data_IF_664800425834
#
_entry.id   IF_664800425834
#
_cell.length_a   1.000
_cell.length_b   1.000
_cell.length_c   1.000
_cell.angle_alpha   90.00
_cell.angle_beta   90.00
_cell.angle_gamma   90.00
#
_symmetry.space_group_name_H-M   'P 1'
#
loop_
_entity.id
_entity.type
_entity.pdbx_description
1 polymer ?
#
# COMPACT_ATOMS: atom_id res chain seq x y z
N UNK A 1 35.95 -49.91 -26.94
CA UNK A 1 34.58 -48.88 -26.48
C UNK A 1 34.56 -48.37 -26.09
N UNK A 2 33.62 -47.58 -26.16
CA UNK A 2 33.44 -46.02 -25.21
C UNK A 2 32.13 -45.81 -24.50
N UNK A 3 31.77 -45.57 -23.39
CA UNK A 3 30.22 -45.12 -23.06
C UNK A 3 29.98 -43.90 -22.34
N UNK A 4 29.20 -43.48 -23.56
CA UNK A 4 29.19 -41.75 -23.33
C UNK A 4 28.18 -41.62 -22.08
N UNK A 5 28.48 -40.73 -21.35
CA UNK A 5 27.47 -40.31 -20.06
C UNK A 5 27.10 -38.45 -20.61
N UNK A 6 25.89 -38.31 -21.00
CA UNK A 6 25.43 -37.65 -20.94
C UNK A 6 24.66 -36.82 -19.81
N UNK A 7 24.55 -34.79 -19.32
CA UNK A 7 24.29 -34.59 -18.39
C UNK A 7 23.28 -33.80 -18.34
N UNK A 8 21.95 -33.97 -18.03
CA UNK A 8 20.73 -32.74 -18.10
C UNK A 8 20.97 -32.00 -16.79
N UNK A 9 21.50 -30.86 -16.43
CA UNK A 9 21.65 -29.81 -15.41
C UNK A 9 20.99 -29.53 -14.69
N UNK A 10 19.66 -29.07 -16.07
CA UNK A 10 18.39 -28.87 -14.85
C UNK A 10 18.85 -27.03 -14.32
N UNK A 11 19.54 -26.60 -15.53
CA UNK A 11 19.72 -25.22 -15.02
C UNK A 11 21.29 -24.79 -13.67
N UNK A 12 21.86 -26.17 -13.91
CA UNK A 12 22.66 -26.17 -12.32
C UNK A 12 24.21 -25.99 -13.41
N UNK A 13 25.21 -26.42 -12.99
CA UNK A 13 26.74 -26.38 -13.12
C UNK A 13 27.23 -27.64 -12.93
N UNK A 14 27.99 -29.05 -13.89
CA UNK A 14 28.00 -29.75 -13.59
C UNK A 14 29.24 -30.15 -12.76
N UNK A 15 30.13 -30.95 -12.04
CA UNK A 15 31.04 -31.13 -11.19
C UNK A 15 32.48 -32.09 -12.27
N UNK A 16 33.36 -30.64 -12.47
CA UNK A 16 34.44 -31.19 -13.20
C UNK A 16 34.98 -32.88 -13.02
N UNK A 17 34.67 -33.17 -11.54
CA UNK A 17 34.49 -34.96 -11.45
C UNK A 17 33.81 -35.91 -11.84
N UNK A 18 32.77 -35.26 -12.67
CA UNK A 18 31.92 -36.50 -13.32
C UNK A 18 32.96 -36.27 -14.99
N UNK A 19 32.79 -37.82 -14.72
CA UNK A 19 33.29 -38.13 -16.86
C UNK A 19 32.34 -38.15 -17.39
N UNK A 20 32.86 -37.65 -18.95
CA UNK A 20 31.39 -37.89 -20.12
C UNK A 20 31.48 -39.05 -20.66
N UNK A 21 32.47 -39.87 -20.36
CA UNK A 21 32.96 -41.05 -21.04
C UNK A 21 33.44 -42.08 -20.45
N UNK A 22 32.94 -43.39 -20.05
CA UNK A 22 34.08 -44.91 -19.67
C UNK A 22 34.26 -45.82 -20.57
N UNK A 23 35.79 -45.99 -20.52
CA UNK A 23 36.33 -46.91 -21.00
C UNK A 23 35.95 -48.62 -20.72
N UNK A 24 36.35 -49.61 -20.87
CA UNK A 24 35.94 -51.05 -20.78
C UNK A 24 36.12 -51.17 -19.00
N UNK A 25 35.78 -51.81 -18.53
CA UNK A 25 36.00 -51.64 -17.12
C UNK A 25 35.63 -50.74 -16.19
N UNK A 26 35.52 -50.04 -16.62
CA UNK A 26 35.48 -48.70 -15.74
C UNK A 26 33.96 -48.28 -14.81
N UNK A 27 34.47 -47.56 -13.95
CA UNK A 27 33.52 -47.60 -12.51
C UNK A 27 34.03 -45.86 -12.44
N UNK A 28 32.61 -44.99 -12.73
CA UNK A 28 33.14 -43.90 -11.73
C UNK A 28 32.05 -43.45 -10.78
N UNK A 29 31.87 -42.66 -9.80
CA UNK A 29 31.21 -42.05 -8.58
C UNK A 29 30.84 -41.17 -9.02
N UNK A 30 29.36 -40.60 -9.17
CA UNK A 30 28.92 -39.51 -9.71
C UNK A 30 28.80 -38.35 -8.63
N UNK A 31 29.86 -37.51 -8.97
CA UNK A 31 29.55 -35.91 -7.85
C UNK A 31 28.40 -35.23 -7.79
N UNK A 32 28.45 -34.28 -7.09
CA UNK A 32 26.98 -33.58 -6.94
C UNK A 32 27.45 -32.34 -7.47
N UNK A 33 26.38 -31.86 -8.74
CA UNK A 33 26.50 -30.71 -9.47
C UNK A 33 26.15 -29.46 -8.26
N UNK A 34 26.19 -27.83 -8.59
CA UNK A 34 26.26 -26.63 -8.16
C UNK A 34 24.55 -26.51 -9.10
N UNK A 35 24.07 -25.38 -8.19
CA UNK A 35 22.72 -24.76 -8.24
C UNK A 35 22.57 -23.26 -7.22
N UNK A 36 22.71 -22.45 -8.02
CA UNK A 36 22.41 -21.55 -6.87
C UNK A 36 21.31 -21.51 -6.38
N UNK A 37 20.48 -20.90 -5.20
CA UNK A 37 19.30 -21.40 -4.62
C UNK A 37 18.55 -22.77 -4.57
N UNK A 38 19.24 -22.96 -4.68
CA UNK A 38 18.51 -24.53 -4.69
C UNK A 38 19.83 -26.59 -4.39
N UNK A 39 18.83 -27.30 -3.60
CA UNK A 39 20.13 -28.01 -3.44
C UNK A 39 20.00 -29.27 -4.15
N UNK A 40 20.98 -30.19 -4.51
CA UNK A 40 20.77 -31.43 -5.11
C UNK A 40 20.10 -32.48 -4.43
N UNK A 41 19.14 -32.83 -5.24
CA UNK A 41 18.80 -34.23 -4.70
C UNK A 41 18.73 -35.67 -5.41
N UNK A 42 19.62 -35.44 -6.20
CA UNK A 42 20.07 -36.86 -6.86
C UNK A 42 20.09 -36.25 -8.52
N UNK A 43 20.97 -37.63 -8.84
CA UNK A 43 21.31 -38.04 -10.37
C UNK A 43 20.26 -39.11 -10.90
N UNK A 44 19.05 -38.95 -12.04
CA UNK A 44 18.24 -39.60 -12.17
C UNK A 44 18.39 -40.09 -13.68
N UNK A 45 18.00 -41.31 -13.83
CA UNK A 45 17.46 -41.74 -15.42
C UNK A 45 16.72 -41.60 -16.37
N UNK A 46 15.11 -40.86 -15.48
CA UNK A 46 14.04 -40.08 -16.56
C UNK A 46 14.50 -38.82 -16.22
N UNK A 47 13.79 -38.30 -16.87
CA UNK A 47 13.35 -36.72 -17.05
C UNK A 47 12.37 -36.20 -16.39
N UNK A 48 11.46 -36.94 -15.34
CA UNK A 48 10.64 -36.60 -14.52
C UNK A 48 10.98 -37.04 -13.20
N UNK A 49 12.28 -37.49 -12.92
CA UNK A 49 12.93 -37.63 -12.34
C UNK A 49 11.92 -38.55 -10.79
N UNK A 50 11.85 -39.42 -11.23
CA UNK A 50 10.66 -40.47 -10.63
C UNK A 50 11.33 -41.92 -10.32
N UNK A 51 12.88 -42.21 -11.18
CA UNK A 51 13.79 -43.08 -10.71
C UNK A 51 14.09 -43.25 -9.27
N UNK A 52 14.89 -44.29 -9.05
CA UNK A 52 15.85 -44.15 -8.09
C UNK A 52 16.98 -43.70 -8.37
N UNK A 53 17.67 -42.54 -7.36
CA UNK A 53 18.57 -41.94 -7.64
C UNK A 53 19.48 -42.56 -7.81
N UNK A 54 20.94 -42.18 -9.26
CA UNK A 54 21.75 -42.81 -9.57
C UNK A 54 23.15 -42.18 -8.95
N UNK A 55 24.40 -43.37 -7.71
CA UNK A 55 25.81 -42.69 -7.26
C UNK A 55 26.41 -42.55 -7.91
N UNK A 56 26.72 -44.09 -9.01
CA UNK A 56 27.64 -44.31 -9.59
C UNK A 56 27.42 -44.61 -10.92
N UNK A 57 27.82 -44.70 -12.26
CA UNK A 57 28.15 -45.33 -13.42
C UNK A 57 28.96 -46.38 -13.93
N UNK A 58 28.75 -47.30 -14.59
CA UNK A 58 29.53 -48.02 -15.31
C UNK A 58 29.67 -48.21 -16.73
N UNK A 59 31.07 -48.50 -17.14
CA UNK A 59 31.02 -49.13 -18.34
C UNK A 59 29.82 -50.01 -19.32
N UNK A 60 29.81 -50.83 -18.11
CA UNK A 60 28.93 -51.61 -18.50
C UNK A 60 27.22 -51.42 -18.64
N UNK A 61 26.81 -50.49 -18.06
CA UNK A 61 25.56 -49.99 -18.41
C UNK A 61 25.18 -49.48 -19.51
N UNK A 62 26.36 -48.98 -20.55
CA UNK A 62 26.61 -48.47 -21.78
C UNK A 62 26.07 -46.97 -21.80
N UNK A 63 26.25 -46.35 -22.60
CA UNK A 63 26.06 -44.51 -22.86
C UNK A 63 24.51 -44.43 -22.00
N UNK A 64 24.81 -43.25 -21.09
CA UNK A 64 23.23 -42.77 -20.74
C UNK A 64 23.53 -41.50 -20.43
N UNK A 65 22.26 -41.37 -20.45
CA UNK A 65 21.66 -39.53 -19.81
C UNK A 65 21.08 -39.64 -18.93
N UNK A 66 21.59 -38.55 -17.75
CA UNK A 66 21.48 -38.56 -16.44
C UNK A 66 20.82 -37.32 -16.16
N UNK A 67 20.13 -36.82 -15.58
CA UNK A 67 19.04 -35.65 -15.31
C UNK A 67 19.04 -35.49 -13.59
N UNK A 68 20.03 -34.11 -13.45
CA UNK A 68 20.35 -33.61 -11.79
C UNK A 68 18.88 -33.35 -11.72
N UNK A 69 18.66 -33.43 -10.29
CA UNK A 69 17.18 -33.27 -9.54
C UNK A 69 17.35 -31.61 -8.49
N UNK A 70 16.69 -31.24 -7.93
CA UNK A 70 16.56 -29.86 -7.59
C UNK A 70 15.64 -29.61 -6.60
N UNK A 71 15.67 -29.51 -5.00
CA UNK A 71 14.54 -28.94 -4.53
C UNK A 71 15.10 -27.09 -4.05
N UNK A 72 14.07 -26.24 -4.31
CA UNK A 72 14.63 -25.16 -4.10
C UNK A 72 14.57 -24.99 -2.55
N UNK A 73 15.44 -23.64 -2.16
CA UNK A 73 16.23 -23.02 -0.97
C UNK A 73 14.93 -22.45 -0.63
N UNK A 74 14.98 -22.65 0.64
CA UNK A 74 13.59 -21.41 1.24
C UNK A 74 14.29 -20.57 2.10
N UNK A 75 13.74 -19.37 2.14
CA UNK A 75 13.97 -17.98 3.11
C UNK A 75 13.58 -17.32 3.79
N UNK A 76 13.82 -17.33 5.13
CA UNK A 76 12.83 -17.10 5.92
C UNK A 76 12.66 -15.62 5.89
N UNK A 77 11.49 -14.54 5.31
CA UNK A 77 11.47 -13.02 5.49
C UNK A 77 10.07 -12.70 6.39
N UNK A 78 10.79 -11.89 7.27
CA UNK A 78 9.97 -11.23 8.58
C UNK A 78 9.83 -10.10 8.35
N UNK A 79 8.28 -9.83 8.64
CA UNK A 79 7.94 -8.14 8.07
C UNK A 79 7.90 -7.32 9.72
N UNK A 80 8.40 -6.35 9.78
CA UNK A 80 7.79 -5.91 11.27
C UNK A 80 7.22 -4.52 11.25
N UNK A 81 6.88 -4.19 12.40
CA UNK A 81 6.39 -2.72 12.58
C UNK A 81 7.69 -1.74 12.70
N UNK A 82 7.16 -0.37 13.07
CA UNK A 82 8.04 0.51 13.30
C UNK A 82 9.20 0.14 14.92
N UNK A 83 8.69 -0.38 15.77
CA UNK A 83 9.33 -0.99 17.31
C UNK A 83 10.41 -2.53 16.98
N UNK A 84 10.09 -3.23 15.60
CA UNK A 84 10.99 -3.97 15.22
C UNK A 84 9.58 -5.39 15.90
N UNK A 85 8.20 -5.02 16.19
CA UNK A 85 7.37 -6.05 16.56
C UNK A 85 7.10 -7.10 14.86
N UNK A 86 7.24 -8.27 15.15
CA UNK A 86 6.74 -9.13 13.77
C UNK A 86 5.19 -8.85 13.46
N UNK A 87 4.86 -8.40 12.42
CA UNK A 87 3.62 -8.61 11.68
C UNK A 87 3.43 -9.56 11.00
N UNK A 88 4.32 -10.38 10.24
CA UNK A 88 4.41 -11.45 9.18
C UNK A 88 5.39 -12.44 9.40
N UNK A 89 5.35 -13.62 8.78
CA UNK A 89 6.67 -14.35 9.20
C UNK A 89 6.44 -15.08 7.65
N UNK A 90 7.29 -15.52 6.77
CA UNK A 90 7.07 -15.85 6.26
C UNK A 90 8.04 -17.05 5.12
N UNK A 91 8.12 -18.21 4.42
CA UNK A 91 8.53 -19.25 4.24
C UNK A 91 8.59 -19.05 2.60
N UNK A 92 9.90 -18.37 1.61
CA UNK A 92 9.84 -17.78 0.60
C UNK A 92 10.78 -18.51 -0.32
N UNK A 93 10.66 -19.61 -1.69
CA UNK A 93 11.57 -19.64 -1.97
C UNK A 93 12.27 -19.14 -2.52
N UNK A 94 13.64 -19.60 -2.83
CA UNK A 94 15.30 -18.11 -3.42
C UNK A 94 14.51 -18.34 -4.64
N UNK A 95 15.02 -16.70 -4.78
CA UNK A 95 14.79 -15.97 -5.87
C UNK A 95 12.63 -15.70 -5.86
N UNK A 96 12.36 -15.84 -5.35
CA UNK A 96 11.16 -15.25 -5.50
C UNK A 96 10.36 -13.90 -4.52
N UNK A 97 9.59 -13.37 -4.50
CA UNK A 97 9.28 -12.42 -4.04
C UNK A 97 8.05 -12.93 -2.67
N UNK A 98 8.19 -11.92 -1.18
CA UNK A 98 7.54 -12.30 -0.47
C UNK A 98 5.90 -11.14 -0.45
N UNK A 99 5.25 -11.43 0.66
CA UNK A 99 3.43 -10.88 0.17
C UNK A 99 4.01 -9.84 1.38
N UNK A 100 3.75 -8.42 1.24
CA UNK A 100 3.88 -7.91 2.64
C UNK A 100 2.40 -7.63 3.16
N UNK A 101 2.37 -7.65 4.58
CA UNK A 101 1.28 -7.49 5.28
C UNK A 101 0.64 -5.89 5.11
N UNK A 102 -0.20 -5.99 5.66
CA UNK A 102 -1.04 -4.22 5.83
C UNK A 102 -0.35 -3.60 6.66
N UNK A 103 0.07 -2.45 7.03
CA UNK A 103 1.17 -2.05 7.13
C UNK A 103 0.08 -1.20 8.61
N UNK A 104 0.39 -1.12 9.77
CA UNK A 104 -0.02 -0.55 11.26
C UNK A 104 -0.39 0.75 10.81
N UNK A 105 -1.70 1.26 11.26
CA UNK A 105 -2.13 2.38 11.07
C UNK A 105 -1.21 3.52 12.62
N UNK A 106 -0.34 4.14 12.85
CA UNK A 106 -0.17 4.92 13.28
C UNK A 106 -0.35 6.28 13.87
N UNK A 107 -0.77 7.08 14.57
CA UNK A 107 -1.47 8.27 15.07
C UNK A 107 -0.41 9.64 14.76
N UNK A 108 -1.13 10.21 13.89
CA UNK A 108 -0.03 11.28 13.63
C UNK A 108 1.21 10.97 12.09
N UNK A 109 1.53 9.96 12.12
CA UNK A 109 2.45 8.98 11.25
C UNK A 109 1.69 8.39 9.71
N UNK A 110 2.50 8.43 8.71
CA UNK A 110 2.25 7.94 7.46
C UNK A 110 3.01 7.03 7.42
N UNK A 111 3.01 5.81 6.56
CA UNK A 111 3.46 4.64 5.96
C UNK A 111 3.73 5.35 4.79
N UNK A 112 4.81 5.12 4.46
CA UNK A 112 5.71 5.21 3.15
C UNK A 112 6.59 4.41 2.36
N UNK A 113 6.45 2.96 3.30
CA UNK A 113 6.60 1.55 2.16
C UNK A 113 7.79 0.82 3.58
N UNK A 114 8.00 -0.16 3.21
CA UNK A 114 9.53 -1.12 3.57
C UNK A 114 10.25 -0.50 2.96
N UNK A 115 11.65 -0.86 4.54
CA UNK A 115 12.95 -0.53 3.86
C UNK A 115 13.56 -0.94 3.06
N UNK A 116 13.21 -2.34 2.66
CA UNK A 116 14.13 -3.48 1.92
C UNK A 116 13.16 -3.80 0.62
N UNK A 117 14.04 -4.57 -0.62
CA UNK A 117 13.00 -4.60 -1.65
C UNK A 117 13.45 -6.42 -1.28
N UNK A 118 12.01 -6.88 -1.03
CA UNK A 118 11.40 -8.23 -1.23
C UNK A 118 11.27 -8.81 -2.28
N UNK A 119 11.49 -8.06 -3.26
CA UNK A 119 10.59 -8.55 -4.69
C UNK A 119 11.17 -10.36 -5.00
N UNK A 120 12.95 -10.08 -4.71
CA UNK A 120 13.79 -11.55 -5.19
C UNK A 120 14.30 -11.50 -3.95
N UNK A 121 14.11 -12.90 -2.97
CA UNK A 121 14.41 -13.01 -1.95
C UNK A 121 15.47 -14.14 -1.85
N UNK A 122 16.75 -13.78 -1.64
CA UNK A 122 17.86 -14.35 -1.92
C UNK A 122 18.40 -15.13 -0.45
N UNK A 123 18.25 -14.41 0.57
CA UNK A 123 18.74 -14.79 2.03
C UNK A 123 17.27 -14.66 2.78
N UNK A 124 17.62 -15.13 4.19
CA UNK A 124 16.99 -14.71 5.30
C UNK A 124 16.84 -13.07 5.54
N UNK A 125 15.55 -12.61 5.69
CA UNK A 125 15.74 -11.28 5.67
C UNK A 125 14.57 -10.81 6.84
N UNK A 126 14.84 -9.65 7.59
CA UNK A 126 13.78 -8.70 8.16
C UNK A 126 13.41 -7.65 7.55
N UNK A 127 12.46 -7.46 7.17
CA UNK A 127 11.76 -5.61 6.16
C UNK A 127 11.17 -5.22 7.02
N UNK A 128 11.48 -4.06 7.71
CA UNK A 128 10.76 -3.28 8.43
C UNK A 128 9.70 -2.02 8.12
N UNK A 129 8.58 -1.53 8.80
CA UNK A 129 8.01 -1.00 7.96
C UNK A 129 8.47 1.09 8.32
N UNK A 130 8.25 1.46 7.41
CA UNK A 130 8.95 2.82 7.36
C UNK A 130 7.68 4.03 7.35
N UNK A 131 7.98 5.00 8.26
CA UNK A 131 6.56 6.02 8.24
C UNK A 131 7.79 7.53 8.32
N UNK A 132 6.72 8.11 7.88
CA UNK A 132 7.10 9.76 8.16
C UNK A 132 6.02 10.23 8.97
N UNK A 133 6.20 11.78 9.66
CA UNK A 133 5.08 12.29 10.21
C UNK A 133 4.53 13.20 9.34
N UNK A 134 2.82 13.38 10.18
CA UNK A 134 2.19 13.65 9.36
C UNK A 134 2.27 15.30 9.99
N UNK A 135 2.46 16.36 8.71
CA UNK A 135 2.13 17.80 9.30
C UNK A 135 0.77 17.92 10.00
N UNK A 136 1.03 19.22 10.88
CA UNK A 136 -0.39 19.56 11.29
C UNK A 136 -0.83 20.51 10.38
N UNK A 137 -2.64 19.87 9.85
CA UNK A 137 -3.14 21.05 9.30
C UNK A 137 -3.77 22.10 9.96
N UNK A 138 -3.35 22.19 11.00
CA UNK A 138 -3.44 23.59 11.99
C UNK A 138 -2.39 24.45 11.80
N UNK A 139 -1.10 24.50 11.32
CA UNK A 139 0.03 24.96 11.07
C UNK A 139 -0.38 25.34 9.52
N UNK A 140 -1.20 24.90 8.83
CA UNK A 140 -1.22 25.57 7.37
C UNK A 140 -2.06 27.06 7.51
N UNK A 141 -2.15 28.15 5.99
CA UNK A 141 -2.36 29.14 6.31
C UNK A 141 -3.99 28.71 5.45
N UNK A 142 -4.67 29.53 5.73
CA UNK A 142 -6.32 29.37 5.09
C UNK A 142 -6.92 30.84 4.10
N UNK A 143 -6.72 30.72 2.97
CA UNK A 143 -7.11 31.90 2.25
C UNK A 143 -8.64 31.53 1.81
N UNK A 144 -9.61 32.30 1.83
CA UNK A 144 -10.71 33.16 1.04
C UNK A 144 -11.93 32.71 1.76
N UNK A 145 -11.63 32.47 3.35
CA UNK A 145 -12.87 31.81 4.24
C UNK A 145 -13.65 33.23 4.83
N UNK A 146 -14.74 33.02 4.20
CA UNK A 146 -15.95 34.47 4.65
C UNK A 146 -16.43 34.31 5.88
N UNK A 147 -16.57 35.32 6.57
CA UNK A 147 -16.31 35.23 7.80
C UNK A 147 -18.47 35.15 8.56
N UNK A 148 -18.58 35.54 6.74
CA UNK A 148 -20.04 35.80 6.99
C UNK A 148 -21.35 35.74 5.68
N UNK A 149 -21.62 35.09 5.78
CA UNK A 149 -22.61 34.26 4.86
C UNK A 149 -24.28 34.94 4.46
N UNK A 150 -24.83 34.91 3.57
CA UNK A 150 -26.40 35.33 3.34
C UNK A 150 -26.93 34.24 3.73
N UNK A 151 -28.33 33.60 4.58
CA UNK A 151 -28.72 32.52 4.33
C UNK A 151 -29.60 32.31 2.77
N UNK A 152 -29.49 31.24 2.55
CA UNK A 152 -30.14 30.95 1.34
C UNK A 152 -31.66 29.89 1.43
N UNK A 153 -31.84 29.60 2.62
CA UNK A 153 -32.49 28.27 2.75
C UNK A 153 -32.15 26.77 2.29
N UNK A 154 -30.32 26.82 1.63
CA UNK A 154 -30.08 25.65 1.10
C UNK A 154 -28.56 25.65 2.26
N UNK A 155 -28.09 24.13 2.09
CA UNK A 155 -25.77 24.30 2.53
C UNK A 155 -25.58 25.57 2.12
N UNK A 156 -24.78 26.13 2.99
CA UNK A 156 -23.52 27.16 2.44
C UNK A 156 -22.45 26.37 2.56
N UNK A 157 -21.78 26.59 1.48
CA UNK A 157 -20.42 26.03 1.59
C UNK A 157 -19.05 27.41 1.02
N UNK A 158 -18.01 26.64 1.64
CA UNK A 158 -17.51 28.52 1.21
C UNK A 158 -16.50 27.99 -0.03
N UNK A 159 -16.78 28.45 -0.93
CA UNK A 159 -16.39 28.59 -2.76
C UNK A 159 -15.01 28.69 -2.83
N UNK A 160 -14.22 29.25 -2.44
CA UNK A 160 -13.19 29.82 -2.59
C UNK A 160 -12.11 29.34 -1.39
N UNK A 161 -12.09 28.37 -0.95
CA UNK A 161 -11.01 28.03 0.00
C UNK A 161 -9.58 27.62 -0.36
N UNK A 162 -8.75 27.72 0.35
CA UNK A 162 -7.62 27.26 -0.18
C UNK A 162 -6.40 26.92 1.07
N UNK A 163 -5.58 26.34 0.81
CA UNK A 163 -5.11 25.81 2.05
C UNK A 163 -3.36 25.68 1.60
N UNK A 164 -2.36 26.45 2.61
CA UNK A 164 -1.15 26.44 1.81
C UNK A 164 0.01 25.79 3.41
N UNK A 165 0.91 25.17 3.23
CA UNK A 165 1.44 24.95 4.32
C UNK A 165 3.30 25.69 3.74
N UNK A 166 3.84 26.65 4.16
CA UNK A 166 4.57 27.27 3.90
C UNK A 166 4.21 27.46 2.21
N UNK A 167 5.30 27.34 1.46
CA UNK A 167 5.23 27.77 0.05
C UNK A 167 4.46 26.40 -0.94
N UNK A 168 3.86 25.24 -0.27
CA UNK A 168 3.52 24.54 -0.76
C UNK A 168 1.92 24.72 -0.62
N UNK A 169 1.41 24.84 -1.94
CA UNK A 169 -0.25 24.34 -1.81
C UNK A 169 -0.79 23.16 -1.46
N UNK A 170 -1.79 22.98 -0.52
CA UNK A 170 -2.55 21.86 -0.72
C UNK A 170 -3.81 21.51 -1.46
N UNK A 171 -3.95 20.29 -1.67
CA UNK A 171 -5.00 20.16 -2.59
C UNK A 171 -6.28 19.59 -1.64
N UNK A 172 -7.74 19.52 -2.04
CA UNK A 172 -8.95 18.76 -1.19
C UNK A 172 -8.72 17.65 -1.69
N UNK A 173 -9.23 16.66 -1.12
CA UNK A 173 -9.21 15.08 -1.36
C UNK A 173 -8.34 14.66 -1.66
N UNK A 174 -7.34 15.56 -1.36
CA UNK A 174 -5.66 14.56 -1.39
C UNK A 174 -4.88 14.55 0.30
N UNK A 175 -4.94 15.93 0.37
CA UNK A 175 -4.25 16.49 1.55
C UNK A 175 -5.11 16.91 2.78
N UNK A 176 -6.30 17.28 2.49
CA UNK A 176 -7.27 17.74 3.27
C UNK A 176 -9.09 17.33 3.23
N UNK A 177 -9.86 17.63 3.74
CA UNK A 177 -11.25 17.56 3.32
C UNK A 177 -11.93 18.53 4.11
N UNK A 178 -13.44 19.33 3.30
CA UNK A 178 -13.93 20.12 4.48
C UNK A 178 -15.10 19.57 3.99
N UNK A 179 -15.73 19.56 5.54
CA UNK A 179 -17.00 19.53 5.73
C UNK A 179 -17.78 20.46 6.75
N UNK A 180 -18.77 20.58 6.95
CA UNK A 180 -20.05 21.41 7.39
C UNK A 180 -20.73 20.89 8.40
N UNK A 181 -21.20 22.47 9.04
CA UNK A 181 -22.27 22.15 10.40
C UNK A 181 -22.82 22.80 10.50
N UNK A 182 -23.95 23.33 11.04
CA UNK A 182 -24.86 23.97 10.85
C UNK A 182 -24.78 25.30 10.09
N UNK A 183 -24.84 24.87 8.94
CA UNK A 183 -24.58 25.21 7.81
C UNK A 183 -25.98 25.87 6.69
N UNK A 184 -27.58 25.81 7.58
CA UNK A 184 -28.46 25.76 6.24
C UNK A 184 -29.42 27.33 7.07
N UNK A 185 -29.50 26.96 8.33
CA UNK A 185 -30.15 28.13 9.30
C UNK A 185 -29.30 29.30 9.30
N UNK A 186 -29.96 30.54 9.98
CA UNK A 186 -29.43 31.79 10.22
C UNK A 186 -28.87 31.38 11.74
N UNK A 187 -27.45 32.10 11.77
CA UNK A 187 -26.95 31.94 13.07
C UNK A 187 -25.40 31.67 13.03
N UNK A 188 -25.20 30.21 13.61
CA UNK A 188 -23.37 30.43 13.00
C UNK A 188 -23.37 29.31 12.62
N UNK A 189 -22.71 28.99 11.52
CA UNK A 189 -22.30 27.68 10.72
C UNK A 189 -20.84 27.57 11.02
N UNK A 190 -20.78 26.03 10.77
CA UNK A 190 -19.41 25.74 11.16
C UNK A 190 -18.45 24.58 9.93
N UNK A 191 -17.38 25.59 9.52
CA UNK A 191 -16.55 24.75 8.75
C UNK A 191 -15.31 24.10 8.99
N UNK A 192 -15.38 22.85 8.71
CA UNK A 192 -14.65 21.67 9.72
C UNK A 192 -13.22 21.29 8.30
N UNK A 193 -12.33 21.36 8.26
CA UNK A 193 -11.22 20.99 7.89
C UNK A 193 -10.01 19.82 8.43
N UNK A 194 -10.35 18.72 8.00
CA UNK A 194 -9.70 17.12 8.41
C UNK A 194 -8.62 17.40 7.44
N UNK A 195 -7.57 17.20 8.02
CA UNK A 195 -5.95 17.28 7.56
C UNK A 195 -5.80 15.33 6.70
N UNK A 196 -5.60 15.11 6.18
CA UNK A 196 -5.63 13.73 5.71
C UNK A 196 -4.62 13.55 4.63
N UNK A 197 -3.93 11.76 4.14
CA UNK A 197 -2.80 11.88 3.38
C UNK A 197 -0.98 12.01 4.44
N UNK A 198 -0.74 13.42 3.90
CA UNK A 198 0.62 14.00 4.47
C UNK A 198 0.61 14.97 5.79
N UNK A 199 -1.29 15.12 5.79
CA UNK A 199 -1.47 16.35 7.13
C UNK A 199 -2.35 15.25 8.13
N UNK A 200 -2.32 15.76 8.97
CA UNK A 200 -3.07 15.38 10.13
C UNK A 200 -3.83 16.24 11.00
N UNK A 201 -4.57 16.13 11.82
CA UNK A 201 -5.70 17.20 12.70
C UNK A 201 -6.65 17.71 12.05
N UNK A 202 -7.06 18.69 13.15
CA UNK A 202 -8.46 19.56 12.11
C UNK A 202 -8.40 20.86 12.76
N UNK A 203 -8.88 21.68 11.71
CA UNK A 203 -9.37 22.68 12.15
C UNK A 203 -10.76 23.18 12.10
N UNK A 204 -11.36 24.10 13.01
CA UNK A 204 -12.64 24.42 12.75
C UNK A 204 -13.07 25.99 12.90
N UNK A 205 -13.53 26.65 11.62
CA UNK A 205 -13.61 28.03 11.03
C UNK A 205 -15.51 27.88 11.85
N UNK A 206 -16.00 29.13 12.29
CA UNK A 206 -17.19 29.44 12.46
C UNK A 206 -17.36 30.99 11.86
N UNK A 207 -18.49 30.77 11.33
CA UNK A 207 -18.90 31.74 10.23
C UNK A 207 -20.69 32.51 10.79
N UNK A 208 -20.83 33.26 10.63
CA UNK A 208 -22.00 33.82 10.91
C UNK A 208 -22.86 34.05 9.44
N UNK A 209 -24.11 33.43 9.43
CA UNK A 209 -25.34 33.58 8.36
C UNK A 209 -26.52 34.39 8.70
N UNK A 210 -26.21 35.37 8.42
CA UNK A 210 -27.23 36.51 8.45
C UNK A 210 -28.28 36.13 7.59
N UNK A 211 -29.64 36.68 8.35
CA UNK A 211 -31.12 36.34 7.50
C UNK A 211 -30.94 36.96 6.31
N UNK A 212 -31.83 36.24 5.25
CA UNK A 212 -32.10 37.43 4.13
C UNK A 212 -32.42 38.72 4.36
N UNK A 213 -32.44 40.00 4.29
CA UNK A 213 -33.21 40.91 4.45
C UNK A 213 -34.67 40.82 3.90
N UNK A 214 -35.59 41.11 4.45
CA UNK A 214 -37.15 41.25 3.67
C UNK A 214 -36.97 42.68 3.01
N UNK A 215 -37.14 42.79 1.92
CA UNK A 215 -37.59 44.01 1.27
C UNK A 215 -39.04 43.68 1.15
N UNK A 216 -39.64 45.30 2.36
CA UNK A 216 -40.80 46.09 1.29
C UNK A 216 -41.11 46.29 0.77
N UNK A 217 -41.55 45.48 -0.16
CA UNK A 217 -41.79 45.89 -1.67
C UNK A 217 -43.09 46.76 -1.77
N UNK A 218 -44.20 47.19 -0.53
CA UNK A 218 -45.21 48.34 -0.34
C UNK A 218 -45.60 48.30 0.57
N UNK A 219 -45.55 49.18 1.52
CA UNK A 219 -46.60 49.54 2.82
C UNK A 219 -47.77 49.83 2.47
N UNK A 220 -48.81 49.60 2.45
CA UNK A 220 -50.64 49.87 2.23
C UNK A 220 -50.37 50.90 3.47
N UNK A 221 -50.74 52.01 3.49
CA UNK A 221 -51.50 52.57 4.69
C UNK A 221 -52.48 52.19 4.41
N UNK A 222 -53.14 51.64 6.00
CA UNK A 222 -54.41 51.51 6.37
C UNK A 222 -54.84 52.94 6.93
N UNK A 223 -55.74 53.42 5.95
CA UNK A 223 -56.42 54.63 6.35
C UNK A 223 -57.54 54.36 7.88
N UNK A 224 -56.70 55.45 8.44
CA UNK A 224 -57.27 56.38 9.75
C UNK A 224 -58.90 55.47 9.74
N UNK A 225 -59.09 55.07 10.62
CA UNK A 225 -60.25 53.95 11.08
C UNK A 225 -60.73 54.78 11.81
N UNK A 226 -61.89 55.24 12.00
CA UNK A 226 -62.51 56.31 13.22
C UNK A 226 -63.37 54.64 13.46
N UNK A 227 -62.75 55.18 15.61
CA UNK A 227 -63.45 53.53 16.12
C UNK A 227 -65.49 54.29 16.26
N UNK A 228 -65.55 53.24 16.03
CA UNK A 228 -67.77 53.32 15.92
C UNK A 228 -67.92 52.83 17.13
N UNK A 229 -67.51 52.81 17.87
CA UNK A 229 -67.98 51.33 19.39
C UNK A 229 -67.87 49.81 19.18
N UNK A 230 -67.68 49.41 17.53
CA UNK A 230 -67.34 48.26 17.57
C UNK A 230 -66.11 47.29 17.16
N UNK A 231 -65.53 46.49 16.99
CA UNK A 231 -64.28 45.34 16.60
C UNK A 231 -64.33 46.15 14.87
N UNK A 232 -62.75 46.85 14.51
CA UNK A 232 -63.12 47.08 13.22
C UNK A 232 -62.08 45.69 12.74
N UNK A 233 -62.32 45.31 11.86
CA UNK A 233 -61.83 44.17 11.29
C UNK A 233 -61.34 44.65 9.81
N UNK A 234 -59.80 44.67 9.49
CA UNK A 234 -59.03 45.22 8.08
C UNK A 234 -59.71 44.56 7.16
N UNK A 235 -59.81 44.45 6.17
CA UNK A 235 -60.46 43.76 5.18
C UNK A 235 -59.50 42.91 4.18
#
# INVERSE_FOLDING_TARGET
DKAKIDYILNGGENSSLNPDELGEGETAQLSAPTKEGAQFTGWYADSQLESEPITSVSFSDGSKTLYAGWTANTCKVDFTDINGTVLSSQTVEYGKSADPPKAPTIKGKRFTGWDKDFSKVTAHMTVQAVYTDRKLIKDCEISGFKTHMTFTGYELAQSSITLSYGDTALTNNKDYTIDYADNIAAGKGKMIITGIGGYSGTIAKAFDIFPKSAQLTSVYYVDTLSYTGKPIRPD
#
